data_IF_359420307831
#
_entry.id   IF_359420307831
#
_cell.length_a   1.000
_cell.length_b   1.000
_cell.length_c   1.000
_cell.angle_alpha   90.00
_cell.angle_beta   90.00
_cell.angle_gamma   90.00
#
_symmetry.space_group_name_H-M   'P 1'
#
loop_
_entity.id
_entity.type
_entity.pdbx_description
1 polymer ?
#
# COMPACT_ATOMS: atom_id res chain seq x y z
N UNK A 1 -24.47 6.17 10.20
CA UNK A 1 -23.38 5.47 10.07
C UNK A 1 -22.36 6.32 10.58
N UNK A 2 -21.95 7.51 9.71
CA UNK A 2 -20.82 8.43 9.60
C UNK A 2 -20.59 9.10 10.86
N UNK A 3 -21.94 9.91 10.85
CA UNK A 3 -22.34 10.63 12.14
C UNK A 3 -21.64 10.32 13.80
N UNK A 4 -22.09 8.86 13.73
CA UNK A 4 -22.36 8.13 15.21
C UNK A 4 -20.84 7.40 15.56
N UNK A 5 -19.57 7.28 14.61
CA UNK A 5 -18.43 7.27 14.34
C UNK A 5 -17.58 7.48 15.71
N UNK A 6 -16.66 7.16 16.26
CA UNK A 6 -15.86 8.14 16.92
C UNK A 6 -15.21 9.05 16.20
N UNK A 7 -14.01 9.91 17.18
CA UNK A 7 -13.58 10.88 16.16
C UNK A 7 -12.58 10.51 15.51
N UNK A 8 -12.33 11.22 14.31
CA UNK A 8 -11.33 10.97 13.55
C UNK A 8 -11.26 9.49 13.16
N UNK A 9 -12.49 8.90 12.58
CA UNK A 9 -12.30 7.87 11.67
C UNK A 9 -11.80 7.42 10.77
N UNK A 10 -11.26 6.00 10.52
CA UNK A 10 -11.02 5.93 9.08
C UNK A 10 -11.96 5.05 8.44
N UNK A 11 -12.56 5.65 6.97
CA UNK A 11 -13.35 5.03 6.44
C UNK A 11 -13.10 4.37 5.28
N UNK A 12 -13.43 2.69 4.55
CA UNK A 12 -12.55 2.74 3.58
C UNK A 12 -13.94 2.02 2.88
N UNK A 13 -14.23 2.56 1.50
CA UNK A 13 -15.19 2.48 0.79
C UNK A 13 -14.65 1.99 -0.50
N UNK A 14 -14.81 0.32 -0.51
CA UNK A 14 -13.77 -0.25 -1.20
C UNK A 14 -14.51 -0.55 -2.60
N UNK A 15 -16.07 -0.74 -2.84
CA UNK A 15 -17.23 -1.27 -3.42
C UNK A 15 -16.90 -0.97 -5.13
N UNK A 16 -16.34 -1.56 -6.47
CA UNK A 16 -16.01 -0.95 -7.74
C UNK A 16 -17.06 -1.71 -8.28
N UNK A 17 -17.77 -0.53 -9.55
CA UNK A 17 -16.99 0.85 -9.83
C UNK A 17 -17.53 1.58 -8.45
N UNK A 18 -18.54 2.19 -8.21
CA UNK A 18 -18.60 2.63 -7.08
C UNK A 18 -18.76 2.87 -5.62
N UNK A 19 -17.79 3.04 -4.89
CA UNK A 19 -17.81 3.09 -3.18
C UNK A 19 -18.59 3.21 -2.92
N UNK A 20 -19.36 2.60 -2.09
CA UNK A 20 -20.37 2.22 -1.02
C UNK A 20 -20.88 4.25 -0.51
N UNK A 21 -19.68 5.11 0.11
CA UNK A 21 -20.53 5.79 -0.34
C UNK A 21 -19.16 6.77 -0.90
N UNK A 22 -19.40 7.77 -1.71
CA UNK A 22 -18.27 9.15 -2.39
C UNK A 22 -17.93 9.59 -1.31
N UNK A 23 -16.57 10.17 -1.34
CA UNK A 23 -15.52 10.47 -0.51
C UNK A 23 -15.46 12.16 -0.10
N UNK A 24 -16.72 12.99 -1.50
CA UNK A 24 -17.02 14.46 -1.36
C UNK A 24 -19.02 14.30 -0.08
N UNK A 25 -19.20 13.56 -0.45
CA UNK A 25 -20.85 12.92 0.32
C UNK A 25 -20.09 12.66 1.80
N UNK A 26 -18.73 12.15 2.26
CA UNK A 26 -18.60 11.40 3.63
C UNK A 26 -18.29 13.02 3.79
N UNK A 27 -17.19 13.99 3.21
CA UNK A 27 -16.71 15.06 3.88
C UNK A 27 -17.78 16.07 3.89
N UNK A 28 -18.75 15.73 3.35
CA UNK A 28 -19.89 16.86 3.68
C UNK A 28 -20.49 16.77 5.04
N UNK A 29 -20.65 15.35 5.38
CA UNK A 29 -21.25 14.79 6.81
C UNK A 29 -20.08 15.12 8.00
N UNK A 30 -18.86 15.11 8.25
CA UNK A 30 -17.92 15.30 8.72
C UNK A 30 -16.26 15.36 7.72
N UNK A 31 -15.51 16.61 8.52
CA UNK A 31 -14.27 16.14 7.83
C UNK A 31 -13.12 15.83 8.60
N UNK A 32 -12.86 15.37 9.59
CA UNK A 32 -11.89 14.57 10.36
C UNK A 32 -11.69 13.18 9.74
N UNK A 33 -12.48 12.67 8.93
CA UNK A 33 -12.27 11.16 9.04
C UNK A 33 -11.37 11.01 7.82
N UNK A 34 -10.41 10.40 7.87
CA UNK A 34 -9.41 9.63 6.69
C UNK A 34 -10.04 8.65 5.86
N UNK A 35 -10.56 9.37 4.17
CA UNK A 35 -10.95 8.51 3.42
C UNK A 35 -10.25 7.36 2.62
N UNK A 36 -10.25 6.01 2.13
CA UNK A 36 -9.50 5.62 0.94
C UNK A 36 -10.87 4.72 0.16
N UNK A 37 -10.84 4.47 -1.22
CA UNK A 37 -11.58 4.25 -2.17
C UNK A 37 -10.63 3.07 -3.20
N UNK A 38 -11.44 1.90 -4.04
CA UNK A 38 -10.61 1.61 -4.62
C UNK A 38 -10.67 2.26 -5.95
N UNK A 39 -10.97 3.70 -6.38
CA UNK A 39 -10.52 4.59 -7.32
C UNK A 39 -9.57 5.55 -7.76
N UNK A 40 -8.86 5.42 -8.77
CA UNK A 40 -7.70 6.26 -8.78
C UNK A 40 -7.82 7.68 -8.69
N UNK A 41 -9.47 8.51 -9.17
CA UNK A 41 -9.52 9.74 -8.98
C UNK A 41 -9.63 10.40 -7.62
N UNK A 42 -9.52 9.55 -6.60
CA UNK A 42 -9.75 10.29 -4.93
C UNK A 42 -8.36 9.89 -4.48
N UNK A 43 -8.29 10.23 -3.06
CA UNK A 43 -6.99 10.24 -2.81
C UNK A 43 -7.06 8.94 -1.76
N UNK A 44 -5.90 8.24 -1.68
CA UNK A 44 -5.48 7.12 -0.93
C UNK A 44 -6.56 5.73 -1.77
N UNK A 45 -5.88 5.55 -2.96
CA UNK A 45 -6.73 4.16 -3.87
C UNK A 45 -5.95 3.31 -3.26
N UNK A 46 -6.91 2.66 -2.52
CA UNK A 46 -6.76 0.85 -2.69
C UNK A 46 -6.77 0.24 -3.71
N UNK A 47 -5.25 -0.47 -4.00
CA UNK A 47 -5.43 -1.74 -5.26
C UNK A 47 -4.47 -2.46 -5.23
N UNK A 48 -5.30 -3.52 -5.56
CA UNK A 48 -4.32 -4.90 -5.66
C UNK A 48 -3.35 -4.87 -6.48
N UNK A 49 -2.86 -3.84 -7.18
CA UNK A 49 -1.61 -3.88 -7.72
C UNK A 49 -0.30 -3.68 -6.51
N UNK A 50 -0.65 -2.85 -5.64
CA UNK A 50 0.37 -2.93 -4.27
C UNK A 50 0.96 -3.84 -4.05
N UNK A 51 0.27 -4.63 -4.12
CA UNK A 51 0.69 -5.95 -3.39
C UNK A 51 0.48 -6.91 -4.11
N UNK A 52 -0.10 -7.60 -4.83
CA UNK A 52 0.09 -8.45 -5.80
C UNK A 52 1.62 -9.02 -6.12
N UNK A 53 2.00 -7.86 -7.60
CA UNK A 53 2.98 -8.37 -7.92
C UNK A 53 4.33 -8.28 -7.17
N UNK A 54 4.39 -8.00 -6.62
CA UNK A 54 5.75 -7.26 -5.78
C UNK A 54 5.61 -8.37 -4.68
N UNK A 55 4.70 -9.32 -4.07
CA UNK A 55 4.20 -10.31 -3.08
C UNK A 55 4.73 -11.53 -3.84
N UNK A 56 4.50 -12.10 -5.32
CA UNK A 56 4.56 -13.05 -5.92
C UNK A 56 6.53 -12.72 -6.57
N UNK A 57 7.08 -11.32 -6.86
CA UNK A 57 8.05 -11.31 -7.15
C UNK A 57 9.22 -11.46 -5.95
N UNK A 58 8.63 -11.75 -4.18
CA UNK A 58 9.58 -11.89 -3.14
C UNK A 58 9.61 -13.28 -3.22
N UNK A 59 8.40 -14.03 -3.70
CA UNK A 59 7.97 -15.16 -3.09
C UNK A 59 8.48 -16.05 -3.90
N UNK A 60 9.24 -15.92 -5.29
CA UNK A 60 9.61 -16.01 -6.58
C UNK A 60 11.02 -15.87 -5.79
N UNK A 61 11.42 -15.01 -5.67
CA UNK A 61 13.03 -14.96 -5.97
C UNK A 61 13.48 -15.92 -5.02
N UNK A 62 12.74 -15.86 -3.82
CA UNK A 62 13.08 -17.32 -2.95
C UNK A 62 12.99 -18.99 -2.74
N UNK A 63 12.33 -18.59 -3.89
CA UNK A 63 11.71 -20.00 -4.13
C UNK A 63 10.59 -20.82 -3.38
N UNK A 64 9.79 -19.73 -2.23
CA UNK A 64 9.55 -19.64 -1.25
C UNK A 64 8.37 -20.99 -1.50
N UNK A 65 7.95 -22.25 -1.03
CA UNK A 65 6.69 -23.13 -0.68
C UNK A 65 5.17 -22.62 -0.94
N UNK A 66 4.76 -21.57 -0.22
CA UNK A 66 3.80 -20.98 -0.01
C UNK A 66 3.95 -19.35 0.38
N UNK A 67 2.87 -18.54 0.10
CA UNK A 67 2.97 -17.24 0.77
C UNK A 67 2.16 -17.47 2.35
N UNK A 68 2.83 -17.37 3.43
CA UNK A 68 2.49 -17.20 4.54
C UNK A 68 1.99 -15.96 5.45
N UNK A 69 1.45 -15.53 6.55
CA UNK A 69 0.83 -14.39 7.10
C UNK A 69 2.22 -13.56 7.09
N UNK A 70 3.79 -14.12 7.72
CA UNK A 70 4.55 -13.61 8.07
C UNK A 70 4.69 -13.12 6.34
N UNK A 71 4.80 -13.23 5.43
CA UNK A 71 5.19 -12.54 3.79
C UNK A 71 3.99 -11.69 3.74
N UNK A 72 3.00 -11.71 3.90
CA UNK A 72 2.06 -10.79 4.17
C UNK A 72 1.80 -9.78 4.73
N UNK A 73 2.38 -10.01 6.13
CA UNK A 73 2.19 -8.80 7.19
C UNK A 73 4.01 -8.27 6.66
N UNK A 74 5.03 -8.22 6.41
CA UNK A 74 6.23 -7.82 5.91
C UNK A 74 6.09 -7.31 4.55
N UNK A 75 4.74 -7.05 3.56
CA UNK A 75 4.25 -6.40 2.48
C UNK A 75 3.40 -5.31 3.32
N UNK A 76 2.60 -5.68 4.29
CA UNK A 76 1.84 -4.63 4.83
C UNK A 76 3.30 -3.49 5.45
N UNK A 77 4.04 -3.99 6.12
CA UNK A 77 5.24 -2.93 6.51
C UNK A 77 5.62 -2.51 5.74
N UNK A 78 6.14 -3.02 4.78
CA UNK A 78 6.86 -2.59 3.60
C UNK A 78 6.14 -0.96 3.05
N UNK A 79 4.80 -1.01 2.71
CA UNK A 79 3.99 -0.83 2.44
C UNK A 79 3.89 0.92 3.13
N UNK A 80 3.48 0.24 4.18
CA UNK A 80 3.41 1.53 4.88
C UNK A 80 4.53 2.07 5.57
N UNK A 81 5.90 1.72 5.49
CA UNK A 81 6.97 2.70 5.63
C UNK A 81 6.98 3.32 4.13
N UNK A 82 7.16 2.89 3.34
CA UNK A 82 7.46 3.47 1.87
C UNK A 82 6.30 4.62 1.56
N UNK A 83 4.78 5.18 2.34
CA UNK A 83 4.18 5.60 2.21
C UNK A 83 4.86 7.09 3.23
N UNK A 84 5.24 6.63 4.37
CA UNK A 84 6.22 8.01 4.86
C UNK A 84 8.06 8.36 4.60
N UNK A 85 8.04 7.84 3.69
CA UNK A 85 9.19 8.24 2.56
C UNK A 85 8.70 9.89 1.75
N UNK A 86 9.55 9.95 1.58
CA UNK A 86 9.68 11.56 1.00
C UNK A 86 8.86 10.81 -0.39
N UNK A 87 7.83 11.48 -1.36
CA UNK A 87 7.60 11.21 -2.55
C UNK A 87 8.52 11.57 -3.53
N UNK A 88 8.73 10.84 -4.53
CA UNK A 88 10.08 11.16 -5.67
C UNK A 88 9.20 12.24 -6.56
N UNK A 89 9.99 12.75 -7.20
CA UNK A 89 9.52 14.22 -8.22
C UNK A 89 9.03 13.56 -9.77
N UNK A 90 9.24 12.30 -9.65
CA UNK A 90 9.29 11.26 -11.07
C UNK A 90 7.31 10.59 -10.23
N UNK A 91 6.98 10.19 -9.20
CA UNK A 91 5.81 9.79 -9.00
C UNK A 91 4.90 11.34 -9.04
N UNK A 92 5.23 12.32 -8.41
CA UNK A 92 4.48 13.65 -8.83
C UNK A 92 4.27 14.25 -9.98
N UNK A 93 5.05 14.01 -11.19
CA UNK A 93 4.93 14.29 -12.50
C UNK A 93 3.60 13.20 -13.13
N UNK A 94 3.72 11.84 -12.45
CA UNK A 94 3.27 10.95 -13.34
C UNK A 94 1.86 10.68 -12.94
N UNK A 95 1.28 11.29 -11.70
CA UNK A 95 0.17 11.87 -10.82
C UNK A 95 -0.45 13.30 -11.40
N UNK A 96 0.71 14.18 -11.87
CA UNK A 96 0.33 16.15 -12.11
C UNK A 96 -0.24 16.19 -10.74
N UNK A 97 0.62 16.16 -9.79
CA UNK A 97 0.94 16.49 -8.70
C UNK A 97 2.17 17.52 -8.01
N UNK A 98 1.69 18.31 -7.22
CA UNK A 98 2.89 19.54 -7.25
C UNK A 98 3.62 18.82 -5.94
N UNK A 99 2.72 18.45 -4.85
CA UNK A 99 3.32 18.57 -3.63
C UNK A 99 2.47 16.71 -3.14
N UNK A 100 3.03 15.87 -2.33
CA UNK A 100 2.56 14.98 -1.67
C UNK A 100 3.62 14.06 -1.12
N UNK A 101 2.53 14.05 0.25
CA UNK A 101 3.50 14.23 1.73
C UNK A 101 2.81 12.88 2.75
N UNK A 102 3.06 12.02 3.45
CA UNK A 102 2.28 11.40 4.45
C UNK A 102 1.28 12.11 5.51
N UNK A 103 -0.01 11.96 5.20
CA UNK A 103 -1.39 12.47 6.06
C UNK A 103 -2.09 11.84 6.06
N UNK A 104 -3.73 12.58 5.57
CA UNK A 104 -4.59 12.12 5.36
C UNK A 104 -4.99 11.92 4.32
N UNK A 105 -4.68 12.51 3.31
CA UNK A 105 -4.91 12.35 1.71
C UNK A 105 -3.80 11.65 0.91
N UNK A 106 -2.40 10.74 1.93
CA UNK A 106 -1.89 10.01 1.56
C UNK A 106 -1.37 9.12 2.55
N UNK A 107 -2.38 8.33 2.78
CA UNK A 107 -1.96 6.44 3.92
C UNK A 107 -1.10 5.50 2.95
N UNK A 108 -1.69 5.29 1.87
CA UNK A 108 -0.89 4.40 1.23
C UNK A 108 -0.16 4.87 -0.26
N UNK A 109 1.18 4.19 -0.55
CA UNK A 109 1.54 4.78 -1.98
C UNK A 109 0.73 4.48 -3.04
N UNK A 110 1.20 5.63 -3.97
CA UNK A 110 0.59 5.24 -5.45
C UNK A 110 0.99 4.18 -6.29
N UNK A 111 0.41 3.55 -7.02
CA UNK A 111 0.48 2.07 -7.91
C UNK A 111 1.69 2.48 -8.77
N UNK A 112 1.75 3.52 -9.61
CA UNK A 112 2.46 3.91 -10.00
C UNK A 112 4.38 4.45 -9.22
N UNK A 113 4.51 3.94 -8.11
CA UNK A 113 5.47 4.34 -7.56
C UNK A 113 6.60 3.54 -7.84
N UNK A 114 7.22 3.72 -8.53
CA UNK A 114 8.46 2.27 -8.58
C UNK A 114 9.24 2.02 -7.74
N UNK A 115 9.33 2.91 -6.66
CA UNK A 115 10.11 2.07 -5.13
C UNK A 115 9.12 0.67 -4.53
N UNK A 116 7.94 0.91 -4.83
CA UNK A 116 7.05 -0.62 -4.75
C UNK A 116 8.00 -1.66 -4.98
N UNK A 117 8.80 -1.82 -5.88
CA UNK A 117 9.80 -2.37 -6.50
C UNK A 117 11.30 -2.60 -5.58
N UNK A 118 11.48 -1.85 -4.97
CA UNK A 118 12.73 -2.05 -3.92
C UNK A 118 12.08 -2.30 -2.49
N UNK A 119 11.01 -2.33 -2.44
CA UNK A 119 10.40 -2.43 -0.70
C UNK A 119 9.74 -3.45 -0.15
N UNK A 120 9.23 -3.27 -1.25
CA UNK A 120 8.15 -4.60 -1.41
C UNK A 120 8.56 -6.44 -0.99
N UNK A 121 9.20 -6.91 -2.56
CA UNK A 121 9.65 -7.86 -2.92
C UNK A 121 10.58 -8.19 -1.59
N UNK A 122 12.14 -7.28 -1.20
CA UNK A 122 13.11 -7.52 -0.55
C UNK A 122 12.29 -7.69 1.02
N UNK A 123 11.24 -7.35 1.47
CA UNK A 123 10.68 -7.00 3.29
C UNK A 123 9.83 -8.84 2.87
N UNK A 124 9.58 -9.47 1.74
CA UNK A 124 8.55 -10.27 1.83
C UNK A 124 9.97 -11.56 1.23
N UNK A 125 10.85 -11.45 0.72
CA UNK A 125 12.00 -12.75 0.72
C UNK A 125 12.58 -12.97 1.95
N UNK A 126 12.89 -11.66 2.55
CA UNK A 126 13.24 -12.08 3.74
C UNK A 126 12.66 -12.84 4.98
N UNK A 127 10.97 -12.33 5.15
CA UNK A 127 10.40 -12.55 5.84
C UNK A 127 10.15 -14.27 5.78
N UNK A 128 10.11 -14.79 4.28
CA UNK A 128 10.50 -16.30 4.04
C UNK A 128 11.27 -16.89 4.45
N UNK A 129 12.35 -16.34 4.22
CA UNK A 129 13.17 -17.28 4.51
C UNK A 129 13.35 -17.18 6.27
N UNK A 130 12.87 -16.25 6.92
CA UNK A 130 12.96 -16.68 8.22
C UNK A 130 11.72 -17.19 8.63
N UNK A 131 11.03 -17.26 8.01
CA UNK A 131 9.64 -17.89 8.56
C UNK A 131 9.82 -19.68 8.17
N UNK A 132 11.49 -19.97 7.18
CA UNK A 132 11.57 -21.34 7.05
C UNK A 132 10.68 -21.79 5.47
N UNK A 133 10.21 -21.11 4.62
CA UNK A 133 9.38 -21.76 3.65
C UNK A 133 9.97 -21.57 2.41
N UNK A 134 11.39 -20.31 2.53
CA UNK A 134 12.12 -20.19 1.36
C UNK A 134 13.12 -21.42 0.93
N UNK A 135 12.92 -21.66 -0.23
CA UNK A 135 14.05 -22.61 -0.64
C UNK A 135 15.37 -22.15 -1.03
N UNK A 136 15.46 -20.71 -0.96
CA UNK A 136 16.84 -20.15 -1.22
C UNK A 136 16.79 -19.50 -0.38
N UNK A 137 18.18 -18.96 -0.46
CA UNK A 137 18.62 -17.97 0.75
C UNK A 137 18.36 -16.46 -0.25
N UNK A 138 18.48 -15.25 1.10
CA UNK A 138 17.70 -14.14 0.55
C UNK A 138 18.79 -13.19 -0.53
N UNK A 139 17.98 -13.62 -1.44
CA UNK A 139 19.18 -12.63 -2.78
C UNK A 139 19.77 -11.44 -2.34
N UNK A 140 21.23 -11.73 -3.14
CA UNK A 140 22.64 -10.45 -2.77
C UNK A 140 22.21 -9.18 -3.49
N UNK A 141 21.11 -9.35 -4.84
CA UNK A 141 20.46 -8.28 -4.90
C UNK A 141 19.98 -7.25 -4.44
N UNK A 142 19.38 -7.57 -3.42
CA UNK A 142 18.32 -7.38 -2.40
C UNK A 142 19.01 -6.13 -0.95
N UNK A 143 18.38 -5.16 -0.64
CA UNK A 143 18.98 -4.56 0.31
C UNK A 143 19.02 -5.23 1.61
N UNK A 144 20.46 -5.33 2.29
CA UNK A 144 20.89 -5.81 3.39
C UNK A 144 19.88 -5.30 4.61
#
# INVERSE_FOLDING_TARGET
>A
VLQTMADKPIVFALSNPDPEIRPDVARAVRDDLIMATGRSDYPNQVNNVLGFPFIFRGALDVQATGINDAMQIAAVHALRDLAKEPVPQSVLDAYRMDELSFGPEYIIPKPLDARLMEFVPPAVARAAVESGVARRGYPDHYPK
#
